data_IF_853210043042
#
_entry.id   IF_853210043042
#
_cell.length_a   1.000
_cell.length_b   1.000
_cell.length_c   1.000
_cell.angle_alpha   90.00
_cell.angle_beta   90.00
_cell.angle_gamma   90.00
#
_symmetry.space_group_name_H-M   'P 1'
#
loop_
_entity.id
_entity.type
_entity.pdbx_description
1 polymer ?
#
# COMPACT_ATOMS: atom_id res chain seq x y z
N UNK A 1 13.11 -0.85 -34.93
CA UNK A 1 14.46 -1.45 -33.92
C UNK A 1 14.34 -0.54 -32.74
N UNK A 2 15.74 -0.85 -31.92
CA UNK A 2 15.69 0.36 -30.64
C UNK A 2 16.91 0.67 -30.83
N UNK A 3 17.58 1.82 -29.69
CA UNK A 3 18.90 2.21 -30.18
C UNK A 3 19.05 2.80 -28.34
N UNK A 4 20.01 3.23 -28.10
CA UNK A 4 20.16 3.98 -27.14
C UNK A 4 20.75 5.83 -27.34
N UNK A 5 19.96 6.68 -27.77
CA UNK A 5 19.68 7.77 -28.20
C UNK A 5 18.39 8.79 -27.77
N UNK A 6 18.82 10.42 -28.70
CA UNK A 6 17.92 10.87 -28.26
C UNK A 6 17.47 11.64 -29.39
N UNK A 7 16.30 12.07 -29.80
CA UNK A 7 16.23 12.77 -30.88
C UNK A 7 16.35 14.38 -30.83
N UNK A 8 17.15 14.66 -31.43
CA UNK A 8 18.05 16.59 -31.55
C UNK A 8 18.09 16.88 -32.98
N UNK A 9 16.83 17.68 -33.04
CA UNK A 9 16.57 18.49 -35.04
C UNK A 9 15.94 17.45 -35.68
N UNK A 10 15.26 16.09 -35.35
CA UNK A 10 14.76 14.99 -35.83
C UNK A 10 15.93 14.46 -36.51
N UNK A 11 17.48 14.25 -36.03
CA UNK A 11 17.90 13.41 -35.92
C UNK A 11 18.78 12.44 -34.50
N UNK A 12 18.28 11.06 -34.65
CA UNK A 12 18.77 9.91 -33.53
C UNK A 12 20.06 10.25 -33.28
N UNK A 13 20.73 11.16 -32.38
CA UNK A 13 21.98 11.26 -31.31
C UNK A 13 22.14 10.21 -30.51
N UNK A 14 23.12 9.58 -30.57
CA UNK A 14 23.46 8.50 -30.10
C UNK A 14 23.76 9.53 -28.01
N UNK A 15 23.27 8.69 -27.28
CA UNK A 15 23.20 8.95 -25.78
C UNK A 15 22.42 7.77 -24.70
N UNK A 16 23.48 7.67 -23.53
CA UNK A 16 23.11 6.29 -23.03
C UNK A 16 21.81 6.46 -22.15
N UNK A 17 21.54 7.70 -22.11
CA UNK A 17 20.24 8.13 -21.07
C UNK A 17 19.25 7.94 -21.21
N UNK A 18 19.03 7.50 -23.12
CA UNK A 18 17.83 8.23 -23.78
C UNK A 18 17.57 6.60 -24.16
N UNK A 19 16.39 6.32 -24.47
CA UNK A 19 16.23 4.62 -25.59
C UNK A 19 15.44 5.41 -26.75
N UNK A 20 15.31 5.15 -27.90
CA UNK A 20 15.09 5.67 -28.68
C UNK A 20 14.59 3.81 -29.45
N UNK A 21 13.17 4.25 -29.97
CA UNK A 21 12.43 3.01 -30.87
C UNK A 21 12.37 3.68 -32.36
N UNK A 22 12.49 3.01 -33.46
CA UNK A 22 12.03 3.06 -34.56
C UNK A 22 10.20 3.31 -34.53
N UNK A 23 10.18 4.38 -34.82
CA UNK A 23 8.43 4.20 -35.24
C UNK A 23 8.02 4.66 -33.82
N UNK A 24 8.32 4.74 -32.94
CA UNK A 24 7.86 5.72 -31.50
C UNK A 24 7.63 4.48 -30.72
N UNK A 25 7.30 5.26 -29.10
CA UNK A 25 6.42 3.88 -28.48
C UNK A 25 4.93 4.71 -28.40
N UNK A 26 4.58 3.57 -27.92
CA UNK A 26 2.72 3.43 -28.30
C UNK A 26 2.35 3.56 -27.10
N UNK A 27 1.63 4.74 -26.50
CA UNK A 27 0.81 4.33 -24.94
C UNK A 27 0.14 3.38 -24.61
N UNK A 28 0.11 2.92 -22.93
CA UNK A 28 -0.02 1.69 -22.49
C UNK A 28 0.40 0.59 -23.00
N UNK A 29 1.70 0.40 -23.69
CA UNK A 29 2.60 -1.20 -24.21
C UNK A 29 3.62 -0.68 -23.15
N UNK A 30 4.12 -1.60 -22.21
CA UNK A 30 4.94 -2.26 -21.54
C UNK A 30 6.32 -2.56 -23.06
N UNK A 31 7.47 -2.37 -23.09
CA UNK A 31 8.64 -2.40 -24.06
C UNK A 31 9.85 -3.12 -22.44
N UNK A 32 10.16 -4.28 -23.27
CA UNK A 32 11.07 -4.66 -22.54
C UNK A 32 12.43 -4.89 -23.16
N UNK A 33 13.95 -4.26 -22.82
CA UNK A 33 15.20 -4.28 -23.31
C UNK A 33 15.97 -5.14 -22.02
N UNK A 34 16.88 -6.07 -22.82
CA UNK A 34 17.92 -6.49 -22.41
C UNK A 34 19.12 -6.25 -23.10
N UNK A 35 20.10 -5.59 -22.29
CA UNK A 35 21.36 -5.00 -22.11
C UNK A 35 22.65 -4.80 -21.37
N UNK A 36 23.87 -5.21 -21.90
CA UNK A 36 24.99 -4.91 -20.58
C UNK A 36 24.99 -3.86 -20.15
N UNK A 37 25.07 -3.37 -19.17
CA UNK A 37 25.04 -2.41 -18.24
C UNK A 37 26.30 -2.48 -17.19
N UNK A 38 27.12 -1.31 -17.12
CA UNK A 38 28.62 -1.60 -16.16
C UNK A 38 28.41 -0.61 -15.31
N UNK A 39 29.11 -0.47 -14.01
CA UNK A 39 29.19 0.42 -13.09
C UNK A 39 27.98 0.48 -11.88
N UNK A 40 27.31 -0.48 -11.66
CA UNK A 40 26.72 -0.93 -10.61
C UNK A 40 27.15 -0.31 -9.30
N UNK A 41 26.02 0.86 -8.98
CA UNK A 41 26.67 1.32 -7.61
C UNK A 41 25.99 0.65 -6.55
N UNK A 42 27.16 0.99 -5.61
CA UNK A 42 27.09 0.48 -4.13
C UNK A 42 25.83 1.14 -3.41
N UNK A 43 24.46 0.32 -3.60
CA UNK A 43 23.15 0.82 -2.92
C UNK A 43 23.27 0.32 -1.27
N UNK A 44 23.33 -0.84 -0.83
CA UNK A 44 23.10 -1.34 0.76
C UNK A 44 23.67 -0.62 1.83
N UNK A 45 24.92 0.40 2.12
CA UNK A 45 25.34 1.02 2.83
C UNK A 45 24.58 1.98 3.28
N UNK A 46 23.48 2.41 2.50
CA UNK A 46 23.05 3.26 3.31
C UNK A 46 21.87 3.20 4.45
N UNK A 47 21.55 1.79 4.55
CA UNK A 47 20.88 1.19 5.52
C UNK A 47 21.57 1.01 6.99
N UNK A 48 22.75 0.89 6.72
CA UNK A 48 24.19 0.89 8.03
C UNK A 48 23.78 1.89 7.96
N UNK A 49 24.15 3.29 7.62
CA UNK A 49 24.51 4.40 7.94
C UNK A 49 23.34 5.23 8.49
N UNK A 50 22.11 4.62 8.21
CA UNK A 50 20.74 5.33 8.86
C UNK A 50 20.91 3.93 10.88
N UNK A 51 21.03 3.11 10.51
CA UNK A 51 21.10 2.32 11.66
C UNK A 51 22.41 3.03 12.90
N UNK A 52 23.69 3.50 12.25
CA UNK A 52 25.02 4.05 12.73
C UNK A 52 24.32 5.05 13.36
N UNK A 53 23.60 6.46 12.58
CA UNK A 53 23.21 7.67 12.95
C UNK A 53 21.85 6.96 14.13
N UNK A 54 21.25 6.81 14.29
CA UNK A 54 20.25 5.97 15.17
C UNK A 54 20.77 5.67 16.08
N UNK A 55 21.34 5.04 15.97
CA UNK A 55 22.64 3.99 17.45
C UNK A 55 23.04 5.40 18.11
N UNK A 56 23.81 6.51 17.55
CA UNK A 56 24.74 7.12 17.91
C UNK A 56 23.45 8.41 18.37
N UNK A 57 22.69 8.96 18.01
CA UNK A 57 21.80 9.63 18.65
C UNK A 57 21.13 8.86 20.17
N UNK A 58 21.22 7.58 19.94
CA UNK A 58 20.35 7.02 21.36
C UNK A 58 21.41 6.44 22.37
N UNK A 59 22.61 6.15 21.97
CA UNK A 59 23.39 5.77 23.26
C UNK A 59 24.70 6.49 23.04
N UNK A 60 25.12 7.45 21.81
CA UNK A 60 26.28 8.36 21.81
C UNK A 60 26.60 8.58 23.41
N UNK A 61 28.06 9.19 23.32
CA UNK A 61 28.25 9.80 24.30
C UNK A 61 29.20 11.45 24.34
N UNK A 62 29.16 11.82 25.05
CA UNK A 62 30.21 13.19 24.94
C UNK A 62 31.29 13.29 24.08
N UNK A 63 32.12 12.41 24.24
CA UNK A 63 33.33 11.81 24.22
C UNK A 63 33.09 11.82 22.49
N UNK A 64 31.92 11.21 22.06
CA UNK A 64 31.49 10.75 20.81
C UNK A 64 31.21 12.39 19.98
N UNK A 65 31.20 13.27 20.61
CA UNK A 65 30.63 14.86 20.14
C UNK A 65 29.44 14.97 20.16
N UNK A 66 28.20 13.70 21.04
CA UNK A 66 27.11 13.66 21.25
C UNK A 66 26.47 15.15 22.11
N UNK A 67 25.12 15.67 21.40
CA UNK A 67 25.63 16.92 22.31
C UNK A 67 24.74 16.59 23.47
N UNK A 68 23.77 16.08 23.73
CA UNK A 68 22.75 15.30 24.68
C UNK A 68 22.68 14.19 25.04
N UNK A 69 24.03 13.11 25.55
CA UNK A 69 23.76 11.90 26.06
C UNK A 69 22.62 11.63 26.53
N UNK A 70 22.03 10.76 26.40
CA UNK A 70 20.91 9.95 27.14
C UNK A 70 19.34 10.62 26.97
N UNK A 71 19.57 11.76 26.21
CA UNK A 71 18.28 12.37 25.70
C UNK A 71 17.46 11.74 25.52
N UNK A 72 17.61 11.05 24.61
CA UNK A 72 17.17 10.04 23.51
C UNK A 72 16.75 8.16 24.02
N UNK A 73 15.62 8.05 24.67
CA UNK A 73 15.75 6.55 25.22
C UNK A 73 14.85 5.73 24.31
N UNK A 74 13.90 6.02 23.16
CA UNK A 74 13.35 5.22 22.04
C UNK A 74 13.80 5.92 21.16
N UNK A 75 13.64 5.31 19.90
CA UNK A 75 13.39 5.70 18.38
C UNK A 75 12.79 5.08 17.82
N UNK A 76 11.90 5.73 16.50
CA UNK A 76 11.00 4.69 16.03
C UNK A 76 11.27 5.06 14.44
N UNK A 77 10.90 4.49 13.59
CA UNK A 77 11.28 5.06 12.25
C UNK A 77 9.53 4.63 11.83
N UNK A 78 9.06 5.45 10.56
CA UNK A 78 8.00 5.61 9.71
C UNK A 78 8.54 5.63 8.16
N UNK A 79 7.94 5.13 7.34
CA UNK A 79 8.24 5.00 6.20
C UNK A 79 7.06 4.31 5.20
N UNK A 80 7.31 4.80 4.53
CA UNK A 80 5.62 4.82 3.09
C UNK A 80 6.36 4.28 1.95
N UNK A 81 5.61 3.04 1.22
CA UNK A 81 5.93 2.76 -0.38
C UNK A 81 7.70 2.23 0.00
N UNK A 82 8.27 2.95 -1.24
CA UNK A 82 9.54 2.37 -1.06
C UNK A 82 10.46 2.36 0.54
N UNK A 83 10.51 3.70 1.42
CA UNK A 83 10.87 3.41 2.73
C UNK A 83 9.75 2.79 3.48
N UNK A 84 8.89 2.19 2.96
CA UNK A 84 8.33 1.26 3.97
C UNK A 84 8.94 -0.32 3.43
N UNK A 85 8.73 -0.35 2.36
CA UNK A 85 10.04 -1.62 1.85
C UNK A 85 11.55 -1.83 2.09
N UNK A 86 11.88 -0.41 2.44
CA UNK A 86 13.41 -0.35 3.15
C UNK A 86 13.51 -0.51 4.57
N UNK A 87 12.40 -0.56 5.11
CA UNK A 87 12.39 -1.20 7.04
C UNK A 87 12.13 -2.46 6.51
N UNK A 88 11.32 -3.01 6.12
CA UNK A 88 11.29 -4.25 5.86
C UNK A 88 12.29 -5.27 5.20
N UNK A 89 13.48 -4.57 4.43
CA UNK A 89 14.80 -4.92 4.59
C UNK A 89 15.22 -4.91 5.63
N UNK A 90 15.55 -4.05 5.69
CA UNK A 90 16.06 -3.56 7.36
C UNK A 90 16.08 -4.59 8.50
N UNK A 91 14.79 -4.62 8.57
CA UNK A 91 14.60 -6.31 8.96
C UNK A 91 14.60 -7.22 8.85
N UNK A 92 14.64 -7.58 7.57
CA UNK A 92 14.94 -8.91 7.05
C UNK A 92 16.63 -9.26 7.28
N UNK A 93 17.18 -8.26 6.81
CA UNK A 93 18.90 -8.26 6.84
C UNK A 93 19.24 -8.31 8.90
N UNK A 94 18.04 -8.09 9.68
CA UNK A 94 18.80 -7.39 10.87
C UNK A 94 19.88 -6.12 10.57
N UNK A 95 19.69 -5.27 9.60
CA UNK A 95 19.98 -4.08 9.75
C UNK A 95 19.71 -3.20 11.62
N UNK A 96 19.20 -3.93 12.29
CA UNK A 96 18.97 -2.73 13.39
C UNK A 96 19.52 -3.28 14.76
N UNK A 97 20.52 -3.82 14.85
CA UNK A 97 21.41 -3.89 15.72
C UNK A 97 22.90 -3.17 15.35
N UNK A 98 23.67 -2.49 16.39
CA UNK A 98 24.81 -2.14 16.17
C UNK A 98 26.24 -2.88 16.36
N UNK A 99 26.97 -2.34 15.80
CA UNK A 99 28.38 -2.95 15.79
C UNK A 99 28.82 -3.82 17.31
N UNK A 100 28.20 -2.92 18.28
CA UNK A 100 28.06 -3.21 20.00
C UNK A 100 27.12 -4.21 20.17
N UNK A 101 26.16 -5.15 19.23
CA UNK A 101 25.03 -5.24 19.94
C UNK A 101 23.80 -4.96 20.33
N UNK A 102 23.50 -3.14 20.21
CA UNK A 102 23.00 -2.92 20.79
C UNK A 102 21.41 -2.60 19.66
N UNK A 103 20.02 -2.07 20.09
CA UNK A 103 19.14 -1.92 19.06
C UNK A 103 19.55 -0.26 19.08
N UNK A 104 19.17 0.03 17.25
CA UNK A 104 19.12 1.04 16.82
C UNK A 104 17.39 1.71 17.05
N UNK A 105 16.55 0.72 16.51
CA UNK A 105 15.12 1.05 16.54
C UNK A 105 14.14 0.20 17.83
N UNK A 106 13.42 1.07 18.29
CA UNK A 106 12.31 0.39 19.14
C UNK A 106 11.19 0.21 18.41
N UNK A 107 10.81 0.98 17.88
CA UNK A 107 9.51 0.94 16.87
C UNK A 107 9.48 1.12 15.34
N UNK A 108 9.26 0.10 14.75
CA UNK A 108 8.76 1.07 13.29
C UNK A 108 7.39 0.43 12.72
N UNK A 109 7.09 1.13 11.94
CA UNK A 109 5.88 1.87 11.29
C UNK A 109 6.30 1.71 9.40
N UNK A 110 5.99 0.28 9.11
CA UNK A 110 6.00 0.45 7.83
C UNK A 110 4.74 -0.09 7.06
N UNK A 111 4.05 1.47 6.13
CA UNK A 111 3.08 1.73 5.55
C UNK A 111 3.10 1.98 4.24
N UNK A 112 2.32 0.86 3.56
CA UNK A 112 1.79 0.27 1.97
C UNK A 112 3.13 -0.14 1.59
N UNK A 113 3.94 -0.80 2.01
CA UNK A 113 4.69 -2.14 1.57
C UNK A 113 4.43 -2.93 0.85
N UNK A 114 3.08 -3.15 1.08
CA UNK A 114 2.64 -4.90 0.74
C UNK A 114 3.43 -5.93 1.19
N UNK A 115 3.61 -6.71 0.37
CA UNK A 115 4.39 -7.84 0.84
C UNK A 115 6.04 -7.58 0.80
N UNK A 116 6.11 -6.62 -0.16
CA UNK A 116 7.69 -6.98 -0.69
C UNK A 116 8.94 -5.99 0.38
N UNK A 117 10.26 -6.26 0.36
CA UNK A 117 11.23 -5.80 0.40
C UNK A 117 11.60 -5.08 -1.16
N UNK A 118 12.23 -4.19 -0.99
CA UNK A 118 13.17 -3.41 -1.92
C UNK A 118 14.65 -3.74 -2.66
N UNK A 119 15.23 -3.64 -3.51
CA UNK A 119 16.17 -3.68 -4.65
C UNK A 119 17.15 -2.64 -3.86
N UNK A 120 17.81 -2.87 -2.57
CA UNK A 120 18.64 -2.20 -2.04
C UNK A 120 19.76 -2.89 -1.88
N UNK A 121 20.08 -3.94 -1.74
CA UNK A 121 21.58 -4.96 -1.93
C UNK A 121 21.89 -5.95 -3.05
N UNK A 122 20.75 -5.52 -4.15
CA UNK A 122 21.21 -6.33 -5.70
C UNK A 122 21.95 -5.32 -6.45
N UNK A 123 22.71 -6.17 -7.02
CA UNK A 123 23.85 -5.36 -8.67
C UNK A 123 22.29 -4.53 -9.48
N UNK A 124 22.61 -3.43 -9.67
CA UNK A 124 21.73 -2.81 -10.74
C UNK A 124 20.32 -2.57 -9.77
N UNK A 125 19.96 -2.70 -8.64
CA UNK A 125 18.44 -2.53 -7.69
C UNK A 125 18.31 -1.60 -7.70
N UNK A 126 17.07 -1.11 -8.53
CA UNK A 126 16.01 -0.31 -8.37
C UNK A 126 14.79 0.21 -7.41
N UNK A 127 15.59 0.79 -6.59
CA UNK A 127 14.78 1.07 -4.80
C UNK A 127 13.36 1.84 -5.10
N UNK A 128 13.10 2.55 -6.87
CA UNK A 128 11.88 2.88 -6.04
C UNK A 128 10.60 2.20 -7.84
N UNK A 129 11.22 0.93 -7.69
CA UNK A 129 10.24 -0.51 -8.74
C UNK A 129 9.51 -0.33 -8.08
N UNK A 130 7.80 -0.87 -8.55
CA UNK A 130 6.50 -0.89 -8.15
C UNK A 130 5.33 -1.47 -9.11
N UNK A 131 5.77 -2.19 -10.25
CA UNK A 131 5.07 -3.22 -10.68
C UNK A 131 5.18 -4.84 -10.55
N UNK A 132 4.32 -5.31 -10.22
CA UNK A 132 4.63 -7.23 -10.00
C UNK A 132 5.28 -7.77 -11.00
N UNK A 133 5.31 -7.58 -12.28
CA UNK A 133 6.00 -8.09 -13.66
C UNK A 133 7.10 -7.52 -13.65
N UNK A 134 8.10 -6.63 -12.71
CA UNK A 134 9.18 -5.95 -12.98
C UNK A 134 9.93 -6.26 -11.72
N UNK A 135 9.51 -6.82 -10.62
CA UNK A 135 10.34 -6.70 -9.53
C UNK A 135 10.18 -8.35 -9.26
N UNK A 136 11.42 -8.71 -8.51
CA UNK A 136 11.39 -10.46 -7.78
C UNK A 136 10.34 -9.81 -6.30
N UNK A 137 9.54 -11.00 -6.26
CA UNK A 137 8.88 -10.88 -5.59
C UNK A 137 9.48 -11.77 -4.32
N UNK A 138 10.18 -11.44 -3.21
CA UNK A 138 11.02 -12.03 -2.27
C UNK A 138 10.41 -12.40 -1.31
N UNK A 139 10.45 -13.87 -1.53
CA UNK A 139 9.66 -14.61 -0.22
C UNK A 139 10.88 -14.79 0.50
N UNK A 140 10.82 -14.65 1.54
CA UNK A 140 9.12 -15.21 2.30
C UNK A 140 8.51 -13.35 2.90
N UNK A 141 7.30 -13.42 2.92
CA UNK A 141 6.46 -12.38 3.34
C UNK A 141 6.12 -12.48 4.65
N UNK A 142 5.89 -13.27 5.27
CA UNK A 142 5.55 -13.50 6.97
C UNK A 142 6.58 -13.29 7.93
N UNK A 143 6.21 -12.94 8.60
CA UNK A 143 7.06 -12.31 9.92
C UNK A 143 7.41 -13.54 10.42
N UNK A 144 6.39 -14.75 10.87
CA UNK A 144 7.26 -15.93 11.15
C UNK A 144 7.35 -17.02 9.89
N UNK A 145 8.01 -18.11 10.53
CA UNK A 145 8.59 -19.44 9.09
C UNK A 145 7.14 -19.81 8.42
N UNK A 146 7.80 -19.75 6.94
CA UNK A 146 6.49 -20.12 6.34
C UNK A 146 7.68 -21.17 5.44
N UNK A 147 6.94 -21.81 4.35
CA UNK A 147 7.60 -22.64 3.54
C UNK A 147 6.97 -22.51 1.66
N UNK A 148 7.44 -22.11 1.05
CA UNK A 148 6.63 -21.89 -0.69
C UNK A 148 6.61 -23.53 -0.67
N UNK A 149 5.40 -23.75 -1.31
CA UNK A 149 5.29 -25.68 -1.71
C UNK A 149 5.78 -25.78 -3.13
N UNK A 150 5.96 -24.50 -3.65
CA UNK A 150 6.18 -24.63 -5.07
C UNK A 150 7.89 -25.12 -4.97
N UNK A 151 8.40 -24.07 -4.55
CA UNK A 151 10.05 -24.49 -4.34
C UNK A 151 10.64 -25.30 -3.42
N UNK A 152 9.70 -25.49 -2.29
CA UNK A 152 10.44 -26.29 -0.74
C UNK A 152 11.46 -25.02 -0.53
N UNK A 153 11.64 -23.59 -0.59
CA UNK A 153 12.03 -22.77 0.28
C UNK A 153 11.30 -22.63 1.50
N UNK A 154 12.10 -22.26 2.43
CA UNK A 154 11.95 -21.69 4.16
C UNK A 154 12.27 -20.71 3.89
N UNK A 155 11.69 -19.85 5.06
CA UNK A 155 11.91 -18.69 5.65
C UNK A 155 11.03 -17.91 6.13
N UNK A 156 11.68 -16.57 7.34
CA UNK A 156 10.69 -15.46 7.77
C UNK A 156 11.02 -14.64 7.68
N UNK A 157 10.66 -13.22 7.43
CA UNK A 157 10.34 -11.90 7.58
C UNK A 157 11.80 -11.57 8.87
N UNK A 158 11.52 -11.95 10.27
CA UNK A 158 11.84 -11.60 11.06
C UNK A 158 12.72 -12.68 11.96
N UNK A 159 12.84 -13.50 11.23
CA UNK A 159 14.09 -14.44 11.08
C UNK A 159 15.15 -14.36 12.18
N UNK A 160 16.11 -13.79 11.46
CA UNK A 160 17.51 -13.03 12.48
C UNK A 160 16.47 -12.08 13.78
N UNK A 161 15.52 -11.35 13.75
CA UNK A 161 15.52 -10.88 14.66
C UNK A 161 14.72 -11.72 15.79
N UNK A 162 14.15 -12.33 15.62
CA UNK A 162 14.01 -13.75 16.30
C UNK A 162 14.78 -14.49 16.78
N UNK A 163 15.59 -14.67 16.20
CA UNK A 163 16.86 -15.30 16.58
C UNK A 163 17.45 -15.15 17.91
N UNK A 164 17.81 -13.93 17.54
CA UNK A 164 18.54 -13.05 19.02
C UNK A 164 17.76 -12.44 19.65
N UNK A 165 16.19 -12.68 19.57
CA UNK A 165 15.33 -12.32 20.77
C UNK A 165 14.88 -10.78 20.76
N UNK A 166 15.17 -9.91 19.03
CA UNK A 166 14.83 -8.99 19.64
C UNK A 166 13.81 -8.15 20.05
N UNK A 167 14.02 -7.31 20.93
CA UNK A 167 12.50 -6.28 21.22
C UNK A 167 11.85 -5.52 20.31
N UNK A 168 11.79 -4.77 18.99
CA UNK A 168 11.75 -4.07 18.32
C UNK A 168 9.67 -4.42 17.85
N UNK A 169 9.30 -3.19 17.81
CA UNK A 169 8.04 -3.88 17.61
C UNK A 169 7.80 -3.34 16.26
N UNK A 170 6.30 -4.04 15.47
CA UNK A 170 6.43 -3.12 13.89
C UNK A 170 5.36 -3.35 13.61
N UNK A 171 4.08 -3.02 13.33
CA UNK A 171 3.31 -2.26 12.84
C UNK A 171 3.67 -2.30 11.45
N UNK A 172 2.48 -3.38 10.45
CA UNK A 172 2.87 -3.52 8.89
C UNK A 172 1.22 -2.70 8.72
N UNK A 173 1.09 -1.56 8.13
CA UNK A 173 0.09 -0.97 7.41
C UNK A 173 -0.21 -1.06 6.12
N UNK A 174 -1.35 -1.70 5.16
CA UNK A 174 -0.99 -1.77 4.18
C UNK A 174 -3.09 -0.89 3.63
N UNK A 175 -3.25 -0.53 2.57
CA UNK A 175 -4.44 0.04 1.73
C UNK A 175 -4.96 -0.91 0.85
N UNK A 176 -6.16 -0.65 0.13
CA UNK A 176 -6.53 -1.52 -0.65
C UNK A 176 -5.46 -1.35 -1.99
N UNK A 177 -5.21 -0.56 -2.14
CA UNK A 177 -4.15 -0.40 -3.70
C UNK A 177 -3.07 -1.67 -3.10
N UNK A 178 -2.28 -2.21 -1.80
CA UNK A 178 -1.44 -3.23 -2.02
C UNK A 178 -2.26 -4.34 -2.01
N UNK A 179 -3.23 -4.48 -1.63
CA UNK A 179 -4.26 -5.53 -1.80
C UNK A 179 -4.15 -5.93 -3.62
N UNK A 180 -4.94 -4.70 -4.08
CA UNK A 180 -5.17 -5.35 -5.59
C UNK A 180 -3.41 -5.40 -6.52
N UNK A 181 -2.59 -4.21 -5.80
CA UNK A 181 -1.20 -4.71 -6.09
C UNK A 181 -0.89 -6.18 -6.02
N UNK A 182 -1.17 -6.54 -5.22
CA UNK A 182 -1.65 -8.17 -5.04
C UNK A 182 -0.43 -9.13 -4.15
N UNK A 183 0.34 -8.06 -2.86
CA UNK A 183 1.14 -8.80 -2.39
C UNK A 183 0.75 -8.55 -0.94
N UNK A 184 -0.10 -7.96 -0.47
CA UNK A 184 -0.59 -7.54 1.06
C UNK A 184 -1.17 -8.35 1.28
N UNK A 185 -1.94 -9.54 1.21
CA UNK A 185 -2.18 -10.35 1.56
C UNK A 185 -1.25 -11.56 2.14
N UNK A 186 -0.10 -11.63 1.52
CA UNK A 186 0.91 -12.73 1.21
C UNK A 186 1.70 -12.32 2.59
N UNK A 187 1.57 -11.63 3.38
CA UNK A 187 1.94 -11.31 4.72
C UNK A 187 1.25 -11.38 6.40
N UNK A 188 0.02 -12.18 5.94
CA UNK A 188 -0.82 -12.77 6.63
C UNK A 188 -1.91 -13.68 6.41
N UNK A 189 -1.07 -14.62 5.07
CA UNK A 189 -1.73 -15.82 4.17
C UNK A 189 -0.50 -16.42 3.73
N UNK A 190 -0.34 -17.87 3.97
CA UNK A 190 0.45 -18.87 3.17
C UNK A 190 0.66 -18.07 2.01
N UNK A 191 1.73 -18.81 1.31
CA UNK A 191 2.06 -18.52 0.11
C UNK A 191 1.30 -18.82 -1.24
N UNK A 192 0.26 -19.95 -0.88
CA UNK A 192 -0.77 -20.42 -1.74
C UNK A 192 -2.57 -19.22 -1.74
N UNK A 193 -1.94 -18.62 -0.80
CA UNK A 193 -3.38 -17.67 -0.36
C UNK A 193 -4.28 -18.87 0.55
N UNK A 194 -4.10 -20.03 0.41
CA UNK A 194 -5.00 -20.88 1.23
C UNK A 194 -5.25 -20.96 2.83
N UNK A 195 -4.61 -20.80 3.56
CA UNK A 195 -4.86 -20.62 4.83
C UNK A 195 -4.24 -19.01 5.28
N UNK A 196 -4.90 -18.62 6.37
CA UNK A 196 -4.54 -17.56 7.27
C UNK A 196 -3.37 -17.70 8.08
N UNK A 197 -1.92 -17.14 8.32
CA UNK A 197 -0.75 -17.23 9.30
C UNK A 197 -0.99 -16.33 10.18
N UNK A 198 -0.65 -17.01 11.37
CA UNK A 198 -0.78 -15.68 12.17
C UNK A 198 0.74 -14.93 12.39
N UNK A 199 0.39 -14.09 12.72
CA UNK A 199 1.76 -13.02 13.14
C UNK A 199 2.31 -12.99 14.80
N UNK A 200 3.98 -13.08 15.01
CA UNK A 200 4.58 -13.09 15.87
C UNK A 200 4.48 -12.41 16.98
N UNK A 201 4.27 -12.36 18.27
CA UNK A 201 3.92 -11.44 19.47
C UNK A 201 3.98 -9.92 19.29
N UNK A 202 5.12 -9.65 18.63
CA UNK A 202 5.83 -8.26 18.41
C UNK A 202 5.23 -7.23 16.98
N UNK A 203 4.51 -8.17 16.59
CA UNK A 203 3.91 -7.52 15.13
C UNK A 203 2.42 -7.22 15.42
N UNK A 204 1.77 -6.01 14.74
CA UNK A 204 0.78 -5.72 14.31
C UNK A 204 0.64 -5.49 12.64
N UNK A 205 -0.61 -6.27 12.11
CA UNK A 205 -0.94 -6.22 10.74
C UNK A 205 -2.07 -5.53 10.98
N UNK A 206 -2.28 -4.19 9.56
CA UNK A 206 -3.57 -3.31 9.86
C UNK A 206 -3.63 -2.93 8.17
N UNK A 207 -5.18 -3.25 7.65
CA UNK A 207 -5.54 -2.77 6.60
C UNK A 207 -6.58 -1.54 6.39
N UNK A 208 -5.99 -1.23 5.85
CA UNK A 208 -7.14 0.20 5.96
C UNK A 208 -8.32 0.44 4.40
N UNK A 209 -9.21 -0.28 4.69
CA UNK A 209 -9.96 -0.60 4.06
C UNK A 209 -10.55 0.34 3.04
N UNK A 210 -10.95 0.23 1.53
CA UNK A 210 -11.18 1.16 0.77
C UNK A 210 -10.95 2.13 0.44
N UNK A 211 -9.37 2.21 0.76
CA UNK A 211 -8.43 3.86 0.17
C UNK A 211 -7.38 3.19 -0.49
N UNK A 212 -6.47 4.44 -1.35
CA UNK A 212 -6.01 3.80 -2.51
C UNK A 212 -4.34 4.09 -1.82
N UNK A 213 -3.39 4.32 -2.88
CA UNK A 213 -1.94 4.39 -1.62
C UNK A 213 -1.68 5.46 -1.25
N UNK A 214 -2.28 5.97 -1.45
CA UNK A 214 -1.75 7.61 -0.69
C UNK A 214 -3.23 7.71 0.16
N UNK A 215 -3.24 9.27 0.97
CA UNK A 215 -4.26 10.43 1.74
C UNK A 215 -5.30 10.44 0.93
N UNK A 216 -6.30 9.79 -0.19
CA UNK A 216 -6.69 10.86 -1.03
C UNK A 216 -6.57 11.83 -1.52
N UNK A 217 -7.21 11.98 -2.53
CA UNK A 217 -7.07 13.57 -3.64
C UNK A 217 -8.56 14.16 -3.24
N UNK A 218 -8.06 15.42 -2.68
CA UNK A 218 -8.89 16.38 -2.85
C UNK A 218 -8.43 17.90 -3.11
N UNK A 219 -9.35 18.78 -4.34
CA UNK A 219 -10.41 18.38 -4.39
C UNK A 219 -10.61 17.14 -5.57
N UNK A 220 -11.81 16.49 -5.79
CA UNK A 220 -12.17 15.74 -6.45
C UNK A 220 -11.59 15.82 -7.77
N UNK A 221 -10.68 14.88 -8.59
CA UNK A 221 -10.64 14.78 -10.02
C UNK A 221 -10.40 13.35 -10.27
N UNK A 222 -10.19 13.35 -11.70
CA UNK A 222 -9.65 11.82 -12.59
C UNK A 222 -8.23 12.22 -12.96
N UNK A 223 -7.53 13.06 -12.83
CA UNK A 223 -6.62 13.48 -13.08
C UNK A 223 -5.48 14.25 -12.05
N UNK A 224 -3.89 13.48 -12.33
CA UNK A 224 -2.67 14.62 -11.45
C UNK A 224 -1.41 14.09 -11.86
N UNK A 225 -0.68 14.88 -11.78
CA UNK A 225 0.69 14.47 -12.27
C UNK A 225 0.59 13.14 -11.57
N UNK A 226 1.59 12.41 -13.05
CA UNK A 226 2.43 10.88 -12.80
C UNK A 226 3.42 10.94 -11.74
N UNK A 227 3.24 10.40 -10.33
CA UNK A 227 4.21 10.50 -9.20
C UNK A 227 5.03 10.00 -9.75
N UNK A 228 6.52 10.85 -9.05
CA UNK A 228 7.64 10.86 -9.60
C UNK A 228 8.05 10.49 -11.24
N UNK A 229 7.41 11.48 -11.65
CA UNK A 229 7.77 11.38 -13.37
C UNK A 229 7.99 12.92 -13.61
N UNK A 230 9.62 13.14 -14.02
CA UNK A 230 10.31 14.80 -14.10
C UNK A 230 9.98 15.71 -15.09
N UNK A 231 9.01 14.43 -16.24
CA UNK A 231 8.69 15.37 -17.44
C UNK A 231 7.09 15.50 -17.38
N UNK A 232 6.66 16.01 -16.00
CA UNK A 232 4.96 16.21 -15.79
C UNK A 232 3.91 15.96 -16.33
N UNK A 233 4.45 14.18 -16.56
CA UNK A 233 3.45 13.63 -17.69
C UNK A 233 2.16 14.04 -16.97
N UNK A 234 0.92 13.97 -17.00
CA UNK A 234 -0.39 14.18 -16.35
C UNK A 234 -1.08 12.44 -16.66
N UNK A 235 -1.53 11.96 -15.43
CA UNK A 235 -2.03 10.73 -14.85
C UNK A 235 -3.96 10.86 -14.84
N UNK A 236 -4.37 9.91 -15.92
CA UNK A 236 -6.17 10.39 -16.00
C UNK A 236 -6.37 8.50 -15.36
N UNK A 237 -7.33 8.80 -14.85
CA UNK A 237 -8.26 7.52 -14.26
C UNK A 237 -9.92 7.56 -14.78
N UNK A 238 -10.45 6.62 -14.91
CA UNK A 238 -11.52 6.85 -15.97
C UNK A 238 -12.88 6.63 -14.73
N UNK A 239 -12.46 6.28 -13.66
CA UNK A 239 -12.99 7.26 -12.80
C UNK A 239 -12.64 8.10 -11.57
N UNK A 240 -13.06 8.92 -11.16
CA UNK A 240 -12.10 10.19 -9.71
C UNK A 240 -11.97 9.36 -8.97
N UNK A 241 -10.82 10.19 -8.52
CA UNK A 241 -9.42 9.18 -7.34
C UNK A 241 -10.34 9.20 -5.82
N UNK A 242 -9.91 8.00 -5.40
CA UNK A 242 -10.41 7.81 -4.24
C UNK A 242 -10.07 8.83 -3.33
N UNK A 243 -11.29 9.81 -2.49
CA UNK A 243 -11.27 10.82 -1.17
C UNK A 243 -10.82 10.59 -0.07
N UNK A 244 -10.45 9.39 0.01
CA UNK A 244 -10.37 8.82 1.40
C UNK A 244 -9.22 9.64 2.49
N UNK A 245 -9.52 10.14 3.68
CA UNK A 245 -8.18 10.18 4.16
C UNK A 245 -7.74 9.24 5.38
N UNK A 246 -6.95 8.42 5.13
CA UNK A 246 -6.48 7.65 6.35
C UNK A 246 -5.45 8.12 7.14
N UNK A 247 -4.69 9.36 7.24
CA UNK A 247 -3.83 9.86 7.99
C UNK A 247 -4.30 9.84 9.34
N UNK A 248 -5.66 9.54 9.97
CA UNK A 248 -6.28 9.90 11.55
C UNK A 248 -5.66 8.29 11.82
N UNK A 249 -6.13 7.38 11.14
CA UNK A 249 -5.44 5.81 11.31
C UNK A 249 -3.79 5.37 12.25
N UNK A 250 -2.99 6.61 10.71
CA UNK A 250 -1.72 6.43 11.28
C UNK A 250 -1.51 7.35 12.63
N UNK A 251 -2.02 8.35 12.49
CA UNK A 251 -1.61 9.09 14.10
C UNK A 251 -1.76 7.62 15.04
N UNK A 252 -2.86 7.63 15.05
CA UNK A 252 -3.67 5.94 16.41
C UNK A 252 -2.61 5.06 15.88
N UNK A 253 -1.66 4.69 15.01
CA UNK A 253 -0.85 3.97 14.83
C UNK A 253 0.30 4.25 15.82
N UNK A 254 0.59 5.65 15.31
CA UNK A 254 2.00 6.09 15.71
C UNK A 254 2.16 6.03 17.61
N UNK A 255 1.20 6.63 18.30
CA UNK A 255 0.36 6.73 19.25
C UNK A 255 0.55 4.96 20.30
N UNK A 256 -0.18 4.37 19.72
CA UNK A 256 -0.22 2.76 20.00
C UNK A 256 1.02 2.43 20.00
N UNK A 257 1.96 2.84 19.15
CA UNK A 257 3.26 2.00 19.03
C UNK A 257 3.85 2.86 20.15
N UNK A 258 4.31 4.00 20.38
CA UNK A 258 4.85 4.06 21.33
C UNK A 258 4.27 3.45 22.97
N UNK A 259 3.20 3.87 22.60
CA UNK A 259 2.82 3.10 23.86
C UNK A 259 3.38 1.63 24.32
N UNK A 260 3.55 1.04 23.16
CA UNK A 260 3.55 -0.25 23.08
C UNK A 260 5.28 -0.64 23.41
N UNK A 261 5.97 0.46 22.97
CA UNK A 261 7.55 0.32 23.23
C UNK A 261 7.57 0.77 24.75
N UNK A 262 7.09 2.13 25.08
CA UNK A 262 7.96 2.59 26.38
C UNK A 262 6.63 1.77 27.45
N UNK A 263 5.63 1.67 27.37
CA UNK A 263 5.02 1.27 28.61
C UNK A 263 4.62 -0.29 28.06
N UNK A 264 4.59 -0.66 27.17
CA UNK A 264 4.79 -2.57 27.24
C UNK A 264 2.90 -2.13 27.45
N UNK A 265 2.03 -1.33 26.70
CA UNK A 265 0.67 -1.11 26.30
C UNK A 265 0.34 -1.84 24.77
N UNK A 266 -0.20 -3.16 24.48
CA UNK A 266 -0.67 -3.78 23.73
C UNK A 266 -1.17 -3.05 22.57
N UNK A 267 -0.73 -2.61 21.50
CA UNK A 267 -1.65 -2.18 20.78
C UNK A 267 -3.14 -3.08 20.48
N UNK A 268 -3.87 -2.22 19.69
CA UNK A 268 -5.18 -3.31 19.39
C UNK A 268 -5.13 -4.17 18.60
N UNK A 269 -5.91 -5.41 18.45
CA UNK A 269 -5.26 -6.93 17.56
C UNK A 269 -5.37 -5.93 16.15
N UNK A 270 -4.67 -7.07 15.22
CA UNK A 270 -4.74 -7.04 13.96
C UNK A 270 -5.85 -6.93 13.65
N UNK A 271 -6.15 -6.08 12.17
CA UNK A 271 -7.22 -6.35 11.49
C UNK A 271 -7.01 -5.97 10.11
N UNK A 272 -7.18 -7.33 9.01
CA UNK A 272 -7.14 -7.40 7.78
C UNK A 272 -8.23 -8.60 7.53
N UNK A 273 -8.10 -8.69 6.15
CA UNK A 273 -8.68 -9.40 5.42
C UNK A 273 -8.78 -11.15 6.02
N UNK A 274 -9.56 -11.79 5.89
CA UNK A 274 -9.04 -13.43 6.39
C UNK A 274 -9.67 -14.52 6.17
N UNK A 275 -9.31 -15.59 5.87
CA UNK A 275 -9.73 -16.90 4.53
C UNK A 275 -10.73 -17.55 6.10
N UNK A 276 -10.44 -17.72 7.22
CA UNK A 276 -12.06 -18.50 7.96
C UNK A 276 -12.63 -17.39 7.97
N UNK A 277 -12.73 -16.31 8.37
CA UNK A 277 -14.29 -16.14 8.42
C UNK A 277 -14.60 -15.47 6.94
N UNK A 278 -14.29 -15.66 6.05
CA UNK A 278 -14.97 -15.63 4.28
C UNK A 278 -14.34 -13.94 4.12
N UNK A 279 -13.64 -13.36 4.79
CA UNK A 279 -13.75 -12.08 4.45
C UNK A 279 -12.06 -11.44 3.13
N UNK A 280 -11.56 -12.37 3.25
CA UNK A 280 -10.65 -13.06 2.10
C UNK A 280 -10.69 -13.31 0.94
N UNK A 281 -10.92 -12.94 -0.25
CA UNK A 281 -11.08 -13.56 -1.15
C UNK A 281 -10.22 -13.05 -2.63
N UNK A 282 -10.32 -14.40 -3.70
CA UNK A 282 -10.31 -14.14 -4.62
C UNK A 282 -10.06 -12.76 -5.62
N UNK A 283 -9.29 -12.21 -6.05
CA UNK A 283 -9.85 -10.59 -6.41
C UNK A 283 -11.45 -10.97 -7.89
N UNK A 284 -11.29 -11.78 -7.90
CA UNK A 284 -12.15 -12.58 -9.40
C UNK A 284 -13.63 -12.24 -8.72
N UNK A 285 -13.67 -12.68 -7.47
CA UNK A 285 -15.04 -13.02 -6.90
C UNK A 285 -15.54 -11.34 -6.84
N UNK A 286 -14.93 -10.72 -6.61
CA UNK A 286 -15.47 -8.95 -6.33
C UNK A 286 -16.68 -8.77 -7.97
N UNK A 287 -16.22 -9.38 -8.97
CA UNK A 287 -16.72 -9.11 -10.36
C UNK A 287 -18.17 -9.21 -10.31
N UNK A 288 -18.78 -10.67 -9.59
CA UNK A 288 -19.89 -10.00 -9.06
C UNK A 288 -21.08 -9.19 -8.54
N UNK A 289 -20.17 -8.30 -7.96
CA UNK A 289 -20.76 -7.08 -7.16
C UNK A 289 -20.65 -5.99 -7.91
N UNK A 290 -19.28 -5.55 -8.61
CA UNK A 290 -18.63 -4.25 -9.64
C UNK A 290 -19.48 -4.82 -10.75
N UNK A 291 -19.92 -5.75 -11.50
CA UNK A 291 -20.79 -5.53 -12.62
C UNK A 291 -22.04 -5.19 -12.81
N UNK A 292 -22.74 -5.21 -11.15
CA UNK A 292 -24.09 -4.73 -11.51
C UNK A 292 -24.55 -3.17 -10.95
N UNK A 293 -22.57 -2.70 -11.09
CA UNK A 293 -22.51 -1.17 -10.43
C UNK A 293 -22.36 -0.23 -11.80
N UNK A 294 -23.06 0.67 -12.36
CA UNK A 294 -22.78 1.05 -13.59
C UNK A 294 -21.97 2.16 -13.55
N UNK A 295 -21.05 2.02 -14.44
CA UNK A 295 -19.73 2.51 -14.89
C UNK A 295 -18.52 2.41 -13.51
N UNK A 296 -18.82 1.20 -12.96
CA UNK A 296 -17.63 1.01 -12.04
C UNK A 296 -16.48 0.06 -12.61
N UNK A 297 -16.52 -0.04 -14.11
CA UNK A 297 -15.23 -0.93 -15.09
C UNK A 297 -14.40 -1.49 -13.65
N UNK A 298 -14.97 -2.77 -13.37
CA UNK A 298 -14.10 -3.71 -12.59
C UNK A 298 -12.76 -4.24 -13.34
N UNK A 299 -11.60 -3.78 -13.25
CA UNK A 299 -10.72 -4.55 -13.39
C UNK A 299 -10.58 -6.41 -13.75
N UNK A 300 -10.24 -6.47 -14.89
CA UNK A 300 -10.24 -7.95 -15.31
C UNK A 300 -9.59 -8.47 -15.51
N UNK A 301 -7.95 -7.61 -15.62
CA UNK A 301 -6.27 -8.06 -15.50
C UNK A 301 -6.11 -7.72 -14.09
N UNK A 302 -6.23 -9.04 -12.84
CA UNK A 302 -5.66 -8.91 -11.55
C UNK A 302 -3.98 -8.82 -11.24
N UNK A 303 -3.75 -8.19 -10.87
CA UNK A 303 -2.41 -8.13 -10.96
C UNK A 303 -1.71 -9.60 -10.30
N UNK A 304 -0.94 -10.50 -10.84
CA UNK A 304 -0.63 -11.58 -10.13
C UNK A 304 1.26 -11.90 -9.92
N UNK A 305 1.58 -11.16 -8.41
CA UNK A 305 2.88 -11.92 -8.12
C UNK A 305 3.22 -13.21 -8.43
N UNK A 306 4.54 -13.22 -8.83
CA UNK A 306 5.27 -14.47 -9.65
C UNK A 306 6.25 -14.68 -8.92
N UNK A 307 6.52 -15.79 -8.97
CA UNK A 307 7.97 -16.62 -8.87
C UNK A 307 8.97 -16.11 -10.21
N UNK A 308 9.78 -15.76 -9.85
CA UNK A 308 10.68 -15.00 -11.33
C UNK A 308 11.99 -16.07 -10.82
N UNK A 309 12.31 -16.65 -12.17
CA UNK A 309 13.51 -17.08 -12.62
C UNK A 309 14.35 -16.20 -13.47
N UNK A 310 15.85 -15.84 -12.54
CA UNK A 310 16.85 -15.05 -13.62
C UNK A 310 18.14 -16.07 -13.68
N UNK A 311 17.42 -17.24 -14.17
CA UNK A 311 18.58 -18.00 -15.43
C UNK A 311 18.56 -17.04 -16.72
N UNK A 312 17.46 -16.47 -17.48
CA UNK A 312 17.44 -15.85 -18.32
C UNK A 312 17.32 -14.73 -18.28
N UNK A 313 17.38 -13.48 -19.18
CA UNK A 313 16.78 -12.30 -19.17
C UNK A 313 15.84 -11.57 -20.49
N UNK A 314 14.90 -11.81 -20.50
CA UNK A 314 14.08 -11.56 -19.23
C UNK A 314 13.93 -12.93 -18.49
N UNK A 315 13.99 -12.65 -16.77
CA UNK A 315 13.48 -13.96 -16.65
C UNK A 315 12.25 -14.06 -16.12
N UNK A 316 12.06 -15.80 -16.71
CA UNK A 316 10.92 -16.37 -16.73
C UNK A 316 10.07 -16.41 -15.96
N UNK A 317 8.87 -16.42 -16.42
CA UNK A 317 7.67 -15.96 -15.03
C UNK A 317 7.70 -17.48 -14.61
N UNK A 318 6.95 -18.26 -13.34
CA UNK A 318 7.17 -19.47 -12.68
C UNK A 318 5.63 -18.78 -12.34
N UNK A 319 4.57 -19.86 -11.20
CA UNK A 319 3.41 -20.22 -10.85
C UNK A 319 3.12 -18.67 -9.37
N UNK A 320 2.22 -18.74 -9.89
CA UNK A 320 1.47 -16.71 -8.65
C UNK A 320 1.30 -17.03 -7.91
N UNK A 321 1.95 -16.13 -7.00
CA UNK A 321 1.37 -16.57 -5.15
C UNK A 321 -0.20 -16.01 -5.20
N UNK A 322 -0.58 -16.84 -4.67
CA UNK A 322 -1.83 -16.84 -3.97
C UNK A 322 -2.30 -15.26 -3.37
N UNK A 323 -2.25 -14.26 -3.93
CA UNK A 323 -3.23 -13.29 -3.75
C UNK A 323 -4.90 -13.16 -2.94
N UNK A 324 -5.03 -12.46 -1.96
CA UNK A 324 -6.27 -12.21 -1.63
C UNK A 324 -6.62 -10.67 -1.36
N UNK A 325 -7.85 -10.07 -1.68
CA UNK A 325 -8.40 -8.86 -1.51
C UNK A 325 -9.68 -9.33 -0.36
N UNK A 326 -9.81 -7.55 0.27
CA UNK A 326 -11.01 -8.03 0.92
C UNK A 326 -12.23 -7.83 0.55
N UNK A 327 -13.42 -9.19 0.73
CA UNK A 327 -14.96 -8.93 0.04
C UNK A 327 -15.12 -7.71 0.84
N UNK A 328 -16.54 -7.67 -0.61
CA UNK A 328 -17.07 -6.25 -0.45
C UNK A 328 -18.40 -6.23 -0.07
N UNK A 329 -18.97 -5.50 0.53
CA UNK A 329 -20.85 -5.93 0.68
C UNK A 329 -21.70 -4.95 -0.45
N UNK A 330 -22.70 -5.44 -0.70
CA UNK A 330 -23.75 -4.91 -2.12
C UNK A 330 -23.38 -4.05 -2.10
N UNK A 331 -23.27 -3.02 -1.40
CA UNK A 331 -22.06 -1.70 -2.33
C UNK A 331 -21.01 -1.55 -3.13
N UNK A 332 -20.28 -1.99 -3.17
CA UNK A 332 -18.86 -2.81 -3.31
C UNK A 332 -18.16 -2.04 -2.43
N UNK A 333 -18.18 -1.69 -1.06
CA UNK A 333 -17.67 -1.08 -0.02
C UNK A 333 -16.96 -2.83 0.68
N UNK A 334 -15.98 -2.34 0.97
CA UNK A 334 -14.76 -3.44 1.98
C UNK A 334 -15.49 -3.96 3.38
N UNK A 335 -15.29 -5.59 3.57
CA UNK A 335 -16.11 -5.78 4.32
C UNK A 335 -15.07 -5.84 5.74
N UNK A 336 -13.70 -6.26 5.59
CA UNK A 336 -12.63 -5.98 6.41
C UNK A 336 -11.39 -5.06 6.31
N UNK A 337 -10.59 -5.50 7.65
CA UNK A 337 -9.71 -4.31 8.04
C UNK A 337 -10.44 -2.97 9.12
N UNK A 338 -9.75 -1.99 8.94
CA UNK A 338 -10.50 -0.61 9.45
C UNK A 338 -11.09 -0.42 8.64
N UNK A 339 -12.02 0.03 9.09
CA UNK A 339 -13.32 0.95 8.04
C UNK A 339 -12.97 2.36 8.81
N UNK A 340 -12.99 3.35 8.02
CA UNK A 340 -12.69 4.79 8.27
C UNK A 340 -14.63 5.02 8.67
N UNK A 341 -15.17 5.99 9.30
CA UNK A 341 -16.64 6.65 9.12
C UNK A 341 -16.94 6.79 8.19
N UNK A 342 -16.16 7.33 6.78
CA UNK A 342 -16.58 7.84 5.38
C UNK A 342 -16.97 6.80 4.66
N UNK A 343 -16.80 5.32 5.02
CA UNK A 343 -16.34 3.78 4.24
C UNK A 343 -17.71 3.22 5.13
N UNK A 344 -18.11 3.22 6.18
CA UNK A 344 -18.63 3.33 7.20
C UNK A 344 -19.87 3.27 7.21
N UNK A 345 -20.34 4.55 6.76
CA UNK A 345 -21.24 5.45 6.99
C UNK A 345 -21.28 6.15 5.35
N UNK A 346 -21.31 4.95 4.28
CA UNK A 346 -20.76 5.56 3.30
C UNK A 346 -21.99 6.34 1.89
N UNK A 347 -21.47 7.44 1.06
CA UNK A 347 -21.89 8.36 -0.21
C UNK A 347 -21.25 7.50 -1.47
N UNK A 348 -20.67 6.89 -1.39
CA UNK A 348 -19.63 6.46 -2.28
C UNK A 348 -19.30 4.94 -2.39
N UNK A 349 -19.31 4.23 -3.01
CA UNK A 349 -18.03 3.23 -2.95
C UNK A 349 -16.97 3.52 -3.28
N UNK A 350 -15.82 3.23 -1.98
CA UNK A 350 -14.22 3.49 -2.04
C UNK A 350 -13.46 2.15 -2.37
N UNK A 351 -12.54 2.76 -3.89
CA UNK A 351 -11.80 1.10 -3.59
C UNK A 351 -10.69 1.59 -3.98
N UNK A 352 -9.48 0.66 -3.96
CA UNK A 352 -8.36 0.78 -3.84
C UNK A 352 -7.17 0.17 -5.53
N UNK A 353 -8.44 0.17 -6.25
CA UNK A 353 -8.34 0.09 -7.79
C UNK A 353 -9.25 1.44 -8.36
N UNK A 354 -8.16 1.77 -9.33
CA UNK A 354 -8.77 2.45 -10.64
C UNK A 354 -8.53 1.99 -12.13
N UNK A 355 -9.16 2.31 -13.02
CA UNK A 355 -8.57 1.86 -14.46
C UNK A 355 -8.03 2.66 -15.15
N UNK A 356 -7.03 3.07 -16.32
CA UNK A 356 -6.49 4.18 -17.07
C UNK A 356 -7.66 4.84 -17.87
N UNK A 357 -7.58 5.91 -17.85
CA UNK A 357 -7.89 6.75 -18.89
C UNK A 357 -8.14 5.92 -20.47
N UNK A 358 -8.44 6.45 -21.23
CA UNK A 358 -7.90 5.68 -22.78
C UNK A 358 -7.19 6.76 -23.37
N UNK A 359 -7.43 7.83 -23.04
CA UNK A 359 -6.18 9.25 -23.57
C UNK A 359 -5.10 8.56 -23.34
N UNK A 360 -4.75 7.95 -22.03
CA UNK A 360 -3.49 7.66 -21.58
C UNK A 360 -2.99 6.15 -22.21
N UNK A 361 -3.96 5.23 -22.96
CA UNK A 361 -3.60 4.37 -23.38
C UNK A 361 -3.35 3.29 -22.36
N UNK A 362 -3.90 1.64 -22.86
CA UNK A 362 -3.97 0.72 -21.55
C UNK A 362 -5.36 0.63 -20.77
N UNK A 363 -6.27 0.74 -20.94
CA UNK A 363 -7.98 1.41 -20.58
C UNK A 363 -8.01 0.20 -19.79
N UNK A 364 -8.02 -1.30 -20.15
CA UNK A 364 -8.47 -1.80 -19.34
C UNK A 364 -6.78 -2.76 -18.08
N UNK A 365 -6.38 -1.72 -18.00
CA UNK A 365 -5.31 -1.76 -16.89
C UNK A 365 -5.19 -1.29 -15.95
N UNK A 366 -5.04 -1.25 -14.40
CA UNK A 366 -5.07 -0.29 -13.16
C UNK A 366 -3.94 0.75 -14.04
N UNK A 367 -4.76 1.96 -13.05
CA UNK A 367 -3.50 2.92 -12.44
C UNK A 367 -2.93 2.53 -11.48
N UNK A 368 -1.71 3.13 -11.58
CA UNK A 368 -0.77 3.05 -10.51
C UNK A 368 -0.96 3.54 -9.26
N UNK A 369 -1.03 3.17 -8.43
CA UNK A 369 -1.64 3.81 -6.69
C UNK A 369 -2.88 4.47 -7.01
N UNK A 370 -4.16 4.31 -7.78
CA UNK A 370 -5.14 4.43 -7.88
C UNK A 370 -6.16 3.76 -6.94
N UNK A 371 -7.10 4.42 -6.22
CA UNK A 371 -8.73 4.21 -6.30
C UNK A 371 -9.31 4.76 -6.72
N UNK A 372 -10.77 4.69 -6.66
CA UNK A 372 -11.83 5.16 -7.05
C UNK A 372 -12.75 5.52 -6.08
N UNK A 373 -13.44 6.66 -6.47
CA UNK A 373 -14.71 6.48 -5.62
C UNK A 373 -15.59 7.03 -6.80
N UNK A 374 -16.25 5.82 -6.55
CA UNK A 374 -17.93 5.39 -7.24
C UNK A 374 -19.54 5.93 -6.62
N UNK A 375 -19.38 7.59 -6.66
CA UNK A 375 -20.96 7.69 -5.93
C UNK A 375 -21.97 6.57 -5.96
N UNK A 376 -22.98 6.89 -4.87
CA UNK A 376 -24.03 6.57 -5.41
C UNK A 376 -25.09 7.64 -6.50
N UNK A 377 -26.03 6.91 -6.92
CA UNK A 377 -27.17 7.90 -6.96
C UNK A 377 -27.28 8.47 -6.06
N UNK A 378 -27.79 9.94 -6.30
CA UNK A 378 -28.27 10.97 -4.91
C UNK A 378 -29.58 11.16 -4.93
N UNK A 379 -30.60 10.55 -5.74
CA UNK A 379 -32.38 10.42 -5.79
C UNK A 379 -32.64 9.11 -5.86
N UNK A 380 -33.78 8.77 -5.91
CA UNK A 380 -34.34 7.32 -6.08
C UNK A 380 -34.71 7.60 -7.51
N UNK A 381 -35.13 8.87 -8.40
CA UNK A 381 -35.21 9.05 -9.82
C UNK A 381 -33.80 8.63 -10.39
N UNK A 382 -32.75 8.68 -10.11
CA UNK A 382 -31.64 9.25 -10.56
C UNK A 382 -30.75 7.41 -10.39
N UNK A 383 -31.36 6.67 -9.67
CA UNK A 383 -30.51 5.28 -9.19
C UNK A 383 -31.72 4.25 -10.41
N UNK A 384 -33.12 4.48 -10.25
CA UNK A 384 -33.94 3.91 -11.28
C UNK A 384 -33.34 3.86 -12.54
N UNK A 385 -32.74 5.33 -13.29
CA UNK A 385 -32.81 5.53 -14.62
C UNK A 385 -31.42 4.95 -14.82
N UNK A 386 -30.09 5.16 -13.91
CA UNK A 386 -28.74 4.10 -13.94
C UNK A 386 -29.31 2.97 -14.25
N UNK A 387 -30.02 2.15 -13.25
CA UNK A 387 -29.90 0.63 -13.15
C UNK A 387 -29.58 0.79 -11.78
N UNK A 388 -28.53 1.16 -11.17
CA UNK A 388 -28.13 1.26 -10.10
C UNK A 388 -28.69 0.31 -9.01
N UNK A 389 -27.93 -0.73 -8.33
CA UNK A 389 -28.38 -1.62 -7.54
C UNK A 389 -28.76 -1.29 -5.89
N UNK A 390 -27.50 -0.05 -5.55
CA UNK A 390 -26.92 0.37 -4.48
C UNK A 390 -28.45 1.41 -4.13
N UNK A 391 -28.97 1.42 -2.90
CA UNK A 391 -29.71 2.32 -2.31
C UNK A 391 -29.21 4.15 -2.69
N UNK A 392 -30.28 4.75 -3.03
CA UNK A 392 -29.11 6.24 -3.23
C UNK A 392 -29.29 7.07 -2.32
N UNK A 393 -28.62 8.04 -2.37
CA UNK A 393 -28.98 8.98 -1.37
C UNK A 393 -29.33 9.77 -0.34
N UNK A 394 -30.59 9.75 -0.98
CA UNK A 394 -31.70 10.10 -0.44
C UNK A 394 -32.81 9.22 0.29
N UNK A 395 -32.38 7.83 -0.46
CA UNK A 395 -33.04 6.70 0.28
C UNK A 395 -32.07 6.10 1.94
N UNK A 396 -30.93 6.71 2.13
CA UNK A 396 -30.35 5.93 3.19
C UNK A 396 -29.99 6.79 4.03
N UNK A 397 -30.32 8.33 4.21
CA UNK A 397 -29.53 9.48 4.99
C UNK A 397 -31.11 10.06 4.64
N UNK A 398 -32.14 10.97 6.08
CA UNK A 398 -33.21 12.02 5.79
C UNK A 398 -32.53 13.12 5.17
N UNK A 399 -31.28 13.47 6.45
CA UNK A 399 -30.40 14.71 6.30
C UNK A 399 -29.55 14.44 6.64
N UNK A 400 -28.50 16.04 6.22
CA UNK A 400 -27.11 15.80 6.53
C UNK A 400 -26.65 15.92 7.95
N UNK A 401 -27.30 16.05 8.76
CA UNK A 401 -27.78 16.37 10.19
C UNK A 401 -27.71 15.02 10.61
N UNK A 402 -28.45 13.85 10.31
CA UNK A 402 -28.23 12.71 10.63
C UNK A 402 -27.06 11.64 10.13
N UNK A 403 -26.63 11.91 8.69
CA UNK A 403 -25.41 11.20 8.49
C UNK A 403 -24.53 11.46 9.28
N UNK A 404 -24.08 13.15 9.50
CA UNK A 404 -23.25 13.09 10.08
C UNK A 404 -23.24 12.90 11.98
N UNK A 405 -24.20 12.63 12.11
CA UNK A 405 -24.55 11.86 13.43
C UNK A 405 -23.83 10.15 13.35
N UNK A 406 -24.58 9.63 12.55
CA UNK A 406 -23.94 8.21 12.25
C UNK A 406 -22.57 8.13 11.80
N UNK A 407 -22.13 9.00 11.20
CA UNK A 407 -20.26 9.29 11.09
C UNK A 407 -19.66 9.70 12.65
N UNK A 408 -20.13 10.50 13.02
CA UNK A 408 -19.62 10.57 14.68
C UNK A 408 -19.58 9.05 15.57
N UNK A 409 -20.36 8.04 15.39
CA UNK A 409 -20.84 7.26 16.20
C UNK A 409 -20.08 6.15 15.49
N UNK A 410 -19.48 6.45 14.29
CA UNK A 410 -18.75 5.14 13.73
C UNK A 410 -17.24 5.51 13.93
N UNK A 411 -16.95 6.78 13.87
CA UNK A 411 -15.81 7.41 14.66
C UNK A 411 -16.05 7.63 16.07
N UNK A 412 -16.47 7.90 17.20
CA UNK A 412 -16.23 7.24 18.42
C UNK A 412 -15.89 5.98 18.78
N UNK A 413 -16.57 5.24 17.86
CA UNK A 413 -16.24 3.47 17.76
C UNK A 413 -15.08 2.63 17.96
N UNK A 414 -14.43 3.78 16.80
CA UNK A 414 -13.10 3.22 16.79
C UNK A 414 -11.99 3.86 17.32
N UNK A 415 -12.66 5.07 18.10
CA UNK A 415 -11.77 5.73 19.09
C UNK A 415 -11.70 4.64 21.04
N UNK A 416 -13.07 4.31 20.69
CA UNK A 416 -13.15 3.02 21.78
C UNK A 416 -12.37 2.11 21.56
N UNK A 417 -12.44 1.60 20.36
CA UNK A 417 -11.06 0.66 19.92
C UNK A 417 -9.86 0.46 19.59
N UNK A 418 -9.59 1.85 20.20
CA UNK A 418 -8.28 2.54 19.83
C UNK A 418 -7.46 3.05 18.41
N UNK A 419 -8.26 2.46 17.04
CA UNK A 419 -7.91 2.94 15.85
C UNK A 419 -8.01 4.10 15.54
N UNK A 420 -8.82 5.21 16.29
CA UNK A 420 -8.66 6.48 16.06
C UNK A 420 -8.62 7.41 16.93
N UNK A 421 -7.70 8.56 17.09
CA UNK A 421 -7.78 9.57 18.80
C UNK A 421 -9.11 9.98 18.53
N UNK A 422 -9.48 11.04 19.64
CA UNK A 422 -10.71 11.37 20.24
C UNK A 422 -10.20 12.52 19.55
N UNK A 423 -9.56 13.44 19.09
CA UNK A 423 -9.25 14.30 18.39
C UNK A 423 -9.32 14.36 16.86
N UNK A 424 -9.42 13.16 16.38
CA UNK A 424 -9.63 13.16 15.54
C UNK A 424 -10.98 12.74 14.74
N UNK A 425 -11.54 12.72 15.48
CA UNK A 425 -13.42 12.46 15.80
C UNK A 425 -13.76 13.76 14.67
N UNK A 426 -13.54 15.36 15.05
CA UNK A 426 -13.76 16.21 14.34
C UNK A 426 -13.23 15.99 12.88
N UNK A 427 -12.17 15.73 12.66
CA UNK A 427 -11.17 15.55 11.12
C UNK A 427 -12.08 14.63 10.34
N UNK A 428 -12.87 13.89 10.41
CA UNK A 428 -13.93 12.21 10.58
C UNK A 428 -15.09 13.71 9.92
N UNK A 429 -15.92 14.14 10.77
CA UNK A 429 -16.86 14.59 10.29
C UNK A 429 -16.53 15.90 9.54
N UNK A 430 -15.50 16.64 9.31
CA UNK A 430 -14.97 17.53 8.73
C UNK A 430 -15.25 17.08 7.28
N UNK A 431 -14.59 16.09 7.01
CA UNK A 431 -14.27 15.68 5.86
C UNK A 431 -15.58 14.54 5.13
N UNK A 432 -16.46 14.33 6.36
CA UNK A 432 -17.49 13.42 6.04
C UNK A 432 -18.48 14.50 5.36
N UNK A 433 -18.52 15.91 5.50
CA UNK A 433 -19.72 17.17 5.83
C UNK A 433 -19.07 17.49 4.38
N UNK A 434 -17.78 17.41 4.38
CA UNK A 434 -17.46 17.95 3.04
C UNK A 434 -17.81 17.08 1.40
N UNK A 435 -17.47 15.84 1.91
CA UNK A 435 -17.73 14.96 0.80
C UNK A 435 -19.69 14.65 1.07
N UNK A 436 -20.32 15.34 2.26
CA UNK A 436 -21.92 15.23 1.54
C UNK A 436 -22.29 16.77 1.08
N UNK A 437 -21.11 17.57 1.05
CA UNK A 437 -21.65 18.76 0.06
C UNK A 437 -21.19 18.37 -1.11
N UNK A 438 -20.30 17.79 -1.65
CA UNK A 438 -19.95 17.48 -2.61
C UNK A 438 -20.97 16.35 -3.72
N UNK A 439 -20.85 15.17 -3.06
CA UNK A 439 -21.93 14.18 -3.69
C UNK A 439 -23.75 14.42 -3.54
N UNK A 440 -24.31 14.76 -2.21
CA UNK A 440 -25.28 14.48 -1.94
C UNK A 440 -26.28 15.74 -1.95
N UNK A 441 -25.60 17.61 -2.68
CA UNK A 441 -25.97 18.74 -2.82
C UNK A 441 -26.55 18.20 -4.25
N UNK A 442 -27.89 18.67 -4.80
CA UNK A 442 -28.86 18.28 -6.10
C UNK A 442 -28.56 19.93 -6.50
#
# INVERSE_FOLDING_TARGET
RWRFGRVVDDRVVPDPNHVHVDGGFTKGRLYQLVYTAIGAPLHGLGIAALRECVSWLKHGDAGEGHPAPGAIRHAYAYGRSQTGRLLRTMIWDDLNVDEQGREALDGVLANVPGGMRGEFNQRFGQNSKDRPFMMEHLFPFTDLPETDPTTGAKGALHQRLDARRSRLKVMYTNTSAEYHRGDASLIHTDPDGKSDVAHGRNVRIYHFAGTEHGLGVWPPTDSQPAPADPTGAMDRSQSVRNVINYAPLLRACLINLDRWVRDGVEPPPSRHPRRDDGTAVQPEALAAVFDRIPGANYPRHHAMPRRLDFSTLPPKHGPGWGTRVSAVNDDGNERAGIILPEIAVPLAAFTGWNLRHPEIGGAEQRLAFAGSTLPFARTRKERAQSGDPRPSIEERYRSREEYLARVRAAAVGLVTQRYLLEEDVEVCLASAGRLWDWLAVV
#
